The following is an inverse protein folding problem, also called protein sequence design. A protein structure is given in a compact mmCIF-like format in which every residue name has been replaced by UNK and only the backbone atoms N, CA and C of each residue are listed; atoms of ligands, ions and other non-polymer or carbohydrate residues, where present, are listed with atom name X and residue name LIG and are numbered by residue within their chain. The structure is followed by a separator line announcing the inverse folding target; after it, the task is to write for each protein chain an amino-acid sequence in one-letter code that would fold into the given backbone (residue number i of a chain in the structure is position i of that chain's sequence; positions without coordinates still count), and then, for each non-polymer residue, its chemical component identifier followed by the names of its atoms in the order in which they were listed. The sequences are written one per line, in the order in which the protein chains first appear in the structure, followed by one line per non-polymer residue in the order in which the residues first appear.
data_IF_972566649317
#
_entry.id   IF_972566649317
#
_cell.length_a   1.000
_cell.length_b   1.000
_cell.length_c   1.000
_cell.angle_alpha   90.00
_cell.angle_beta   90.00
_cell.angle_gamma   90.00
#
_symmetry.space_group_name_H-M   'P 1'
#
loop_
_entity.id
_entity.type
_entity.pdbx_description
1 polymer ?
#
# COMPACT_ATOMS: atom_id res chain seq x y z
N UNK A 1 -12.91 -4.41 12.68
CA UNK A 1 -12.45 -4.07 11.13
C UNK A 1 -12.51 -5.71 10.71
N UNK A 2 -12.04 -5.79 9.53
CA UNK A 2 -12.01 -7.38 8.67
C UNK A 2 -10.71 -7.51 8.64
N UNK A 3 -10.32 -9.08 8.90
CA UNK A 3 -8.81 -9.40 9.00
C UNK A 3 -8.59 -11.06 8.90
N UNK A 4 -7.69 -11.42 8.50
CA UNK A 4 -6.65 -12.62 8.06
C UNK A 4 -6.35 -13.28 8.67
N UNK A 5 -6.09 -14.41 8.87
CA UNK A 5 -4.90 -15.17 10.13
C UNK A 5 -4.74 -16.51 9.61
N UNK A 6 -3.44 -16.57 9.68
CA UNK A 6 -3.18 -17.96 9.43
C UNK A 6 -2.02 -18.30 10.85
N UNK A 7 -2.55 -19.52 11.30
CA UNK A 7 -1.45 -19.92 12.55
C UNK A 7 -0.87 -21.46 12.06
N UNK A 8 -0.70 -21.64 11.04
CA UNK A 8 -0.28 -23.24 10.48
C UNK A 8 1.31 -23.13 10.86
N UNK A 9 1.72 -22.32 10.70
CA UNK A 9 3.39 -21.55 11.37
C UNK A 9 3.27 -22.04 12.54
N UNK A 10 2.65 -20.89 13.21
CA UNK A 10 2.95 -21.19 14.70
C UNK A 10 2.68 -22.48 15.79
N UNK A 11 3.75 -22.64 16.59
CA UNK A 11 3.45 -23.82 17.73
C UNK A 11 3.17 -23.17 19.43
N UNK A 12 3.25 -23.93 19.78
CA UNK A 12 2.74 -24.13 20.89
C UNK A 12 3.20 -22.50 21.74
N UNK A 13 4.82 -23.03 21.84
CA UNK A 13 5.71 -21.82 22.43
C UNK A 13 5.70 -20.47 22.01
N UNK A 14 5.28 -20.41 20.30
CA UNK A 14 5.13 -18.87 20.17
C UNK A 14 5.14 -17.71 20.67
N UNK A 15 5.55 -16.65 20.55
CA UNK A 15 5.15 -15.71 20.92
C UNK A 15 5.19 -14.26 19.81
N UNK A 16 5.86 -15.06 18.77
CA UNK A 16 5.94 -14.03 17.70
C UNK A 16 4.51 -13.84 16.86
N UNK A 17 4.64 -12.53 16.49
CA UNK A 17 3.85 -12.12 15.31
C UNK A 17 3.96 -11.45 14.24
N UNK A 18 2.97 -11.74 13.22
CA UNK A 18 3.42 -10.88 11.67
C UNK A 18 2.40 -10.15 11.59
N UNK A 19 2.13 -9.16 11.76
CA UNK A 19 1.17 -7.92 11.12
C UNK A 19 1.68 -7.50 9.93
N UNK A 20 1.11 -7.86 8.32
CA UNK A 20 0.19 -7.70 7.38
C UNK A 20 -0.62 -6.42 7.17
N UNK A 21 -0.36 -5.28 6.74
CA UNK A 21 -1.00 -4.07 6.23
C UNK A 21 -1.26 -4.19 5.37
N UNK A 22 -2.57 -4.44 4.41
CA UNK A 22 -3.29 -5.23 3.37
C UNK A 22 -2.98 -3.21 2.86
N UNK A 23 -3.39 -2.35 3.38
CA UNK A 23 -2.96 -1.11 2.61
C UNK A 23 -4.27 -0.52 1.76
N UNK A 24 -4.23 0.29 0.36
CA UNK A 24 -5.55 0.91 -0.45
C UNK A 24 -6.36 0.03 -1.18
N UNK A 25 -6.21 -1.24 -0.37
CA UNK A 25 -7.12 -2.20 -1.39
C UNK A 25 -8.04 -3.03 -0.86
N UNK A 26 -8.77 -4.00 -0.99
CA UNK A 26 -9.80 -4.98 -0.80
C UNK A 26 -8.94 -6.24 -0.41
N UNK A 27 -9.33 -6.62 1.13
CA UNK A 27 -8.59 -7.44 1.69
C UNK A 27 -9.05 -8.76 1.57
N UNK A 28 -7.80 -9.81 0.90
CA UNK A 28 -8.12 -11.26 0.63
C UNK A 28 -7.44 -12.42 1.47
N UNK A 29 -8.36 -13.23 1.61
CA UNK A 29 -7.25 -14.70 2.39
C UNK A 29 -5.80 -14.71 1.84
N UNK A 30 -5.92 -14.72 0.49
CA UNK A 30 -4.44 -15.37 -0.36
C UNK A 30 -3.44 -14.75 -0.26
N UNK A 31 -3.87 -13.21 0.64
CA UNK A 31 -2.33 -12.57 1.16
C UNK A 31 -1.89 -13.03 2.16
N UNK A 32 -2.38 -14.26 2.76
CA UNK A 32 -1.80 -15.14 4.02
C UNK A 32 -1.02 -16.13 3.98
N UNK A 33 -1.48 -16.73 2.79
CA UNK A 33 -1.25 -18.37 2.03
C UNK A 33 -0.05 -18.49 1.10
N UNK A 34 0.26 -17.09 0.49
CA UNK A 34 1.16 -17.08 -0.61
C UNK A 34 2.58 -17.34 0.22
N UNK A 35 3.23 -18.63 -0.55
CA UNK A 35 5.01 -18.68 0.27
C UNK A 35 5.94 -17.64 -0.27
N UNK A 36 5.50 -17.25 -1.93
CA UNK A 36 5.97 -16.20 -2.72
C UNK A 36 6.34 -15.22 -1.56
N UNK A 37 5.70 -14.94 -0.91
CA UNK A 37 5.75 -13.14 -0.31
C UNK A 37 7.07 -13.59 0.81
N UNK A 38 7.71 -12.55 0.83
CA UNK A 38 9.19 -12.29 2.20
C UNK A 38 8.54 -12.69 3.24
N UNK A 39 6.88 -12.05 3.82
CA UNK A 39 6.56 -11.95 4.69
C UNK A 39 5.39 -13.38 5.64
N UNK A 40 5.44 -14.65 4.75
CA UNK A 40 5.08 -15.53 5.15
C UNK A 40 5.73 -16.33 4.88
N UNK A 41 6.96 -16.71 4.29
CA UNK A 41 8.62 -16.82 4.36
C UNK A 41 8.79 -16.45 5.67
N UNK A 42 8.99 -15.32 6.34
CA UNK A 42 9.23 -15.18 7.71
C UNK A 42 8.87 -15.73 8.47
N UNK A 43 7.08 -15.34 8.57
CA UNK A 43 6.32 -16.67 9.07
C UNK A 43 6.65 -17.86 9.56
N UNK A 44 7.41 -18.82 8.68
CA UNK A 44 8.21 -20.04 8.77
C UNK A 44 8.80 -20.10 9.32
N UNK A 45 9.55 -18.93 9.07
CA UNK A 45 10.81 -19.39 9.47
C UNK A 45 10.90 -19.09 11.10
N UNK A 46 10.01 -17.79 11.80
CA UNK A 46 10.37 -17.66 13.06
C UNK A 46 9.02 -18.37 13.76
N UNK A 47 8.43 -19.75 12.91
CA UNK A 47 7.37 -19.71 13.76
C UNK A 47 6.34 -18.74 14.46
N UNK A 48 6.18 -17.75 13.59
CA UNK A 48 5.05 -16.55 13.73
C UNK A 48 3.62 -16.58 13.08
N UNK A 49 3.15 -16.08 14.14
CA UNK A 49 1.37 -16.12 13.70
C UNK A 49 1.19 -14.91 12.98
N UNK A 50 0.39 -15.41 12.12
CA UNK A 50 0.46 -14.51 10.87
C UNK A 50 -0.98 -13.79 10.53
N UNK A 51 -0.99 -12.26 10.62
CA UNK A 51 -2.31 -11.66 10.49
C UNK A 51 -2.36 -11.06 9.49
N UNK A 52 -3.27 -10.80 8.87
CA UNK A 52 -3.20 -9.14 7.63
C UNK A 52 -4.73 -8.84 8.06
N UNK A 53 -4.33 -7.36 8.09
CA UNK A 53 -5.98 -6.54 8.59
C UNK A 53 -5.64 -5.27 7.27
N UNK A 54 -7.00 -5.37 6.96
CA UNK A 54 -7.85 -4.90 6.11
C UNK A 54 -7.59 -3.31 6.80
N UNK A 55 -7.28 -1.69 5.53
CA UNK A 55 -7.49 -1.39 6.27
C UNK A 55 -9.30 -0.55 6.39
N UNK A 56 -9.02 0.56 6.98
CA UNK A 56 -10.29 1.39 7.27
C UNK A 56 -10.73 2.07 5.77
N UNK A 57 -12.42 1.85 5.76
CA UNK A 57 -13.01 1.93 4.27
C UNK A 57 -12.39 1.60 3.13
N UNK A 58 -11.78 0.60 3.32
CA UNK A 58 -11.78 -0.35 2.21
C UNK A 58 -11.89 -1.49 2.27
N UNK A 59 -12.29 -2.63 1.05
CA UNK A 59 -13.09 -3.92 1.02
C UNK A 59 -14.61 -3.77 2.00
N UNK A 60 -14.08 -4.36 2.82
CA UNK A 60 -15.82 -4.21 4.20
C UNK A 60 -15.55 -3.95 5.20
N UNK A 61 -14.42 -3.23 5.38
CA UNK A 61 -13.63 -2.42 6.82
C UNK A 61 -14.03 -1.01 6.80
N UNK A 62 -15.92 -0.79 6.57
CA UNK A 62 -16.18 0.66 6.40
C UNK A 62 -17.03 0.51 8.23
N UNK A 63 -16.03 1.96 8.72
CA UNK A 63 -16.92 2.37 9.98
C UNK A 63 -17.75 3.31 9.98
N UNK A 64 -18.45 3.58 8.52
CA UNK A 64 -19.58 4.99 8.31
C UNK A 64 -20.38 3.90 7.38
N UNK A 65 -21.96 4.00 7.35
CA UNK A 65 -22.67 3.85 5.78
C UNK A 65 -21.91 4.06 4.35
N UNK A 66 -21.81 5.03 4.37
CA UNK A 66 -21.18 5.69 3.30
C UNK A 66 -19.84 6.52 3.29
N UNK A 67 -19.61 6.74 2.36
CA UNK A 67 -18.14 7.03 2.21
C UNK A 67 -18.55 8.52 1.09
N UNK A 68 -19.58 9.55 2.34
CA UNK A 68 -19.53 10.75 1.70
C UNK A 68 -18.36 11.67 2.90
N UNK A 69 -18.50 12.99 2.17
CA UNK A 69 -17.37 14.01 2.57
C UNK A 69 -17.57 13.96 4.07
N UNK A 70 -18.55 14.46 4.38
CA UNK A 70 -18.85 14.20 6.46
C UNK A 70 -18.52 13.15 7.33
N UNK A 71 -18.18 12.00 6.30
CA UNK A 71 -17.92 10.66 7.21
C UNK A 71 -16.22 10.53 6.35
N UNK A 72 -15.73 11.42 5.54
CA UNK A 72 -14.13 10.87 4.82
C UNK A 72 -13.05 11.65 6.44
N UNK A 73 -13.76 12.61 7.22
CA UNK A 73 -13.19 12.40 8.82
C UNK A 73 -12.80 11.24 9.36
N UNK A 74 -12.71 10.46 9.06
CA UNK A 74 -12.89 9.60 9.93
C UNK A 74 -11.37 8.30 8.89
N UNK A 75 -11.45 8.59 7.47
CA UNK A 75 -10.59 8.25 6.80
C UNK A 75 -9.37 9.14 7.06
N UNK A 76 -8.30 8.65 8.00
CA UNK A 76 -6.63 9.42 7.88
C UNK A 76 -5.99 8.41 8.61
N UNK A 77 -4.60 8.55 7.84
CA UNK A 77 -3.09 7.41 8.60
C UNK A 77 -2.97 7.60 10.02
N UNK A 78 -3.40 8.69 10.44
CA UNK A 78 -3.04 8.46 12.18
C UNK A 78 -4.45 7.83 12.72
N UNK A 79 -5.68 7.65 12.45
CA UNK A 79 -6.80 6.69 12.75
C UNK A 79 -6.32 5.45 12.50
N UNK A 80 -5.84 5.01 10.64
CA UNK A 80 -5.30 3.50 10.47
C UNK A 80 -4.24 3.05 11.73
N UNK A 81 -3.76 4.02 11.99
CA UNK A 81 -2.23 3.87 13.41
C UNK A 81 -3.07 3.45 14.09
N UNK A 82 -3.98 4.08 15.00
CA UNK A 82 -4.95 3.40 16.24
C UNK A 82 -5.39 2.26 15.69
N UNK A 83 -5.80 1.84 14.65
CA UNK A 83 -6.25 0.96 14.18
C UNK A 83 -5.81 -0.57 14.54
N UNK A 84 -4.39 -0.20 13.90
CA UNK A 84 -3.46 -1.76 14.17
C UNK A 84 -2.81 -1.63 15.53
N UNK A 85 -2.75 -0.63 15.99
CA UNK A 85 -2.77 -0.69 17.94
C UNK A 85 -3.86 -1.70 18.45
N UNK A 86 -5.45 -1.15 17.91
CA UNK A 86 -6.17 -1.36 18.97
C UNK A 86 -6.44 -3.36 18.79
N UNK A 87 -5.65 -3.36 17.46
CA UNK A 87 -5.95 -4.85 16.73
C UNK A 87 -4.77 -5.76 17.32
N UNK A 88 -3.53 -4.92 17.62
CA UNK A 88 -2.13 -5.62 18.38
C UNK A 88 -3.27 -6.13 20.01
N UNK A 89 -3.73 -5.02 20.52
CA UNK A 89 -3.74 -4.62 21.50
C UNK A 89 -4.81 -5.58 22.53
N UNK A 90 -5.89 -6.38 21.06
CA UNK A 90 -7.11 -7.33 21.27
C UNK A 90 -6.51 -8.30 21.45
N UNK A 91 -5.46 -8.71 20.93
CA UNK A 91 -4.31 -10.11 19.69
C UNK A 91 -3.76 -10.14 21.21
N UNK A 92 -3.02 -9.07 22.17
CA UNK A 92 -2.33 -9.59 22.90
C UNK A 92 -3.05 -9.92 23.99
N UNK A 93 -4.74 -9.34 24.33
CA UNK A 93 -5.57 -9.98 25.27
C UNK A 93 -5.85 -11.34 25.45
N UNK A 94 -6.29 -11.59 24.37
CA UNK A 94 -6.76 -13.16 23.66
C UNK A 94 -5.36 -14.33 24.19
N UNK A 95 -4.04 -14.13 23.60
CA UNK A 95 -2.70 -14.36 23.83
C UNK A 95 -2.71 -14.75 25.35
N UNK A 96 -2.39 -13.70 25.66
CA UNK A 96 -1.44 -13.55 27.04
C UNK A 96 -0.30 -13.19 26.93
N UNK A 97 0.37 -13.32 27.98
CA UNK A 97 1.80 -13.15 27.87
C UNK A 97 2.43 -12.49 27.36
N UNK A 98 3.89 -12.22 27.36
CA UNK A 98 4.68 -11.02 25.86
C UNK A 98 4.64 -11.81 25.03
N UNK A 99 4.04 -10.74 24.27
CA UNK A 99 3.96 -11.17 22.46
C UNK A 99 4.79 -10.11 22.35
N UNK A 100 5.18 -10.40 20.87
CA UNK A 100 6.08 -9.89 20.09
C UNK A 100 5.60 -9.35 18.58
N UNK A 101 5.28 -8.63 18.12
CA UNK A 101 4.87 -7.95 16.74
C UNK A 101 5.88 -7.03 15.71
N UNK A 102 5.67 -8.08 14.72
CA UNK A 102 6.65 -7.30 13.35
C UNK A 102 5.57 -7.35 13.07
N UNK A 103 5.55 -5.09 12.52
CA UNK A 103 4.80 -4.90 11.52
C UNK A 103 5.08 -4.94 9.89
N UNK A 104 3.94 -5.04 9.04
CA UNK A 104 4.98 -5.41 7.63
C UNK A 104 3.43 -4.59 6.61
N UNK A 105 4.24 -4.24 5.24
CA UNK A 105 3.64 -3.24 4.58
C UNK A 105 4.29 -2.72 3.44
N UNK A 106 4.21 -2.33 2.23
CA UNK A 106 4.16 -1.74 0.82
C UNK A 106 3.91 -0.60 0.72
N UNK A 107 4.75 0.07 0.14
CA UNK A 107 4.09 1.10 -0.59
C UNK A 107 3.03 2.16 0.85
N UNK A 108 2.28 2.86 1.07
CA UNK A 108 1.40 3.70 1.63
C UNK A 108 1.06 2.46 3.24
N UNK A 109 1.06 1.39 2.85
CA UNK A 109 0.35 0.41 4.21
C UNK A 109 2.45 0.01 4.44
N UNK A 110 3.45 0.21 3.74
CA UNK A 110 4.49 0.61 4.39
C UNK A 110 5.04 1.37 5.32
N UNK A 111 4.66 2.74 4.67
CA UNK A 111 4.61 4.07 5.39
C UNK A 111 3.63 3.82 6.97
N UNK A 112 2.66 2.90 6.87
CA UNK A 112 1.82 2.75 8.20
C UNK A 112 2.65 2.25 8.80
N UNK A 113 3.16 0.89 8.51
CA UNK A 113 4.01 0.20 8.83
C UNK A 113 4.82 0.89 9.72
N UNK A 114 6.20 1.40 9.61
CA UNK A 114 7.23 2.42 9.75
C UNK A 114 6.26 3.50 11.04
N UNK A 115 5.37 4.13 10.60
CA UNK A 115 4.77 4.95 11.76
C UNK A 115 4.21 4.62 12.94
N UNK A 116 3.29 3.15 12.63
CA UNK A 116 2.80 2.73 13.75
C UNK A 116 4.00 1.80 14.74
N UNK A 117 5.12 1.64 14.52
CA UNK A 117 6.19 1.13 15.10
C UNK A 117 7.27 2.52 15.71
N UNK A 118 6.85 3.43 15.28
CA UNK A 118 7.31 5.06 15.82
C UNK A 118 6.09 5.19 16.54
N UNK A 119 5.14 5.34 16.20
CA UNK A 119 3.99 5.78 17.43
C UNK A 119 3.73 5.19 18.63
N UNK A 120 3.63 3.86 18.21
CA UNK A 120 3.56 2.62 19.76
C UNK A 120 4.60 2.07 19.37
N UNK A 121 5.79 2.04 20.08
CA UNK A 121 7.02 1.64 20.04
C UNK A 121 6.67 0.26 21.21
N UNK A 122 6.17 0.49 22.57
CA UNK A 122 5.29 -0.83 23.52
C UNK A 122 4.87 -1.70 23.31
N UNK A 123 4.14 -1.78 21.39
CA UNK A 123 3.37 -2.71 21.50
C UNK A 123 4.44 -3.73 20.10
N UNK A 124 4.67 -2.40 19.20
CA UNK A 124 5.43 -3.24 17.86
C UNK A 124 6.69 -3.29 18.04
N UNK A 125 7.16 -4.41 18.45
CA UNK A 125 8.78 -4.68 17.91
C UNK A 125 9.64 -4.27 17.22
N UNK A 126 8.86 -4.34 15.71
CA UNK A 126 9.46 -3.84 14.38
C UNK A 126 8.58 -3.83 13.52
N UNK A 127 9.42 -3.32 12.35
CA UNK A 127 8.63 -2.84 11.28
C UNK A 127 8.93 -3.35 9.90
N UNK A 128 8.56 -4.03 8.94
CA UNK A 128 9.33 -3.74 7.53
C UNK A 128 8.49 -3.08 6.87
N UNK A 129 8.94 -2.24 6.44
CA UNK A 129 8.78 -0.91 5.51
C UNK A 129 8.86 -0.54 3.96
N UNK A 130 7.97 -1.66 2.92
CA UNK A 130 8.98 -1.80 2.02
C UNK A 130 8.37 -0.50 1.21
N UNK A 131 9.48 -0.24 0.11
CA UNK A 131 9.28 0.92 -1.01
C UNK A 131 8.07 1.86 -0.27
N UNK A 132 8.24 2.53 1.10
CA UNK A 132 7.11 3.12 1.64
C UNK A 132 7.65 4.70 1.70
N UNK A 133 6.59 5.38 1.01
CA UNK A 133 6.72 7.38 0.84
C UNK A 133 6.41 7.52 2.45
N UNK A 134 7.26 7.37 3.10
CA UNK A 134 7.51 7.59 4.98
C UNK A 134 7.49 9.41 4.37
N UNK A 135 8.53 9.77 3.90
CA UNK A 135 8.23 11.45 4.11
C UNK A 135 7.59 11.84 2.76
N UNK A 136 6.38 12.69 3.49
CA UNK A 136 5.22 12.95 2.33
C UNK A 136 5.60 14.33 1.81
N UNK A 137 5.47 14.11 0.55
CA UNK A 137 6.27 15.96 -0.27
C UNK A 137 4.77 16.19 -1.41
N UNK A 138 4.73 17.94 -1.21
CA UNK A 138 3.64 18.29 -1.50
C UNK A 138 3.75 18.32 -3.05
N UNK A 139 4.80 18.61 -3.49
CA UNK A 139 5.48 18.35 -5.13
C UNK A 139 6.68 17.58 -5.28
N UNK A 140 6.36 16.35 -5.56
CA UNK A 140 7.31 15.04 -5.36
C UNK A 140 7.40 15.34 -6.75
N UNK A 141 8.13 16.21 -7.70
CA UNK A 141 8.49 15.90 -9.15
C UNK A 141 9.79 14.82 -9.13
N UNK A 142 10.52 14.54 -8.17
CA UNK A 142 11.62 13.53 -8.15
C UNK A 142 11.04 12.07 -8.35
N UNK A 143 9.57 12.05 -8.44
CA UNK A 143 9.31 10.59 -8.50
C UNK A 143 9.50 10.63 -10.44
N UNK A 144 8.79 11.78 -11.00
CA UNK A 144 9.05 11.92 -12.33
C UNK A 144 10.36 11.72 -12.80
N UNK A 145 11.27 12.13 -12.00
CA UNK A 145 12.80 11.79 -12.34
C UNK A 145 13.56 10.83 -12.19
N UNK A 146 12.89 10.25 -11.15
CA UNK A 146 12.92 8.53 -11.24
C UNK A 146 12.78 7.70 -12.18
N UNK A 147 11.33 7.61 -13.03
CA UNK A 147 11.13 7.46 -13.94
C UNK A 147 11.94 7.66 -15.34
N UNK A 148 12.06 8.72 -15.60
CA UNK A 148 12.92 9.38 -16.44
C UNK A 148 14.28 8.92 -16.57
N UNK A 149 14.96 8.79 -15.37
CA UNK A 149 16.23 8.36 -15.71
C UNK A 149 16.03 5.83 -15.57
N UNK A 150 14.83 5.52 -15.13
CA UNK A 150 15.06 4.25 -15.76
C UNK A 150 14.66 3.92 -17.09
N UNK A 151 13.61 4.97 -18.05
CA UNK A 151 14.33 4.76 -19.30
C UNK A 151 15.25 5.64 -19.53
N UNK A 152 16.26 6.12 -19.25
CA UNK A 152 17.65 6.36 -19.48
C UNK A 152 18.29 5.54 -19.70
N UNK A 153 18.50 4.56 -18.44
CA UNK A 153 19.18 3.34 -18.32
C UNK A 153 18.83 1.96 -18.79
N UNK A 154 17.54 2.15 -19.11
CA UNK A 154 17.16 1.40 -19.83
C UNK A 154 17.85 0.79 -21.38
N UNK A 155 18.54 2.44 -21.72
CA UNK A 155 19.26 2.39 -22.80
C UNK A 155 18.15 2.29 -24.13
N UNK A 156 19.42 2.36 -25.22
CA UNK A 156 18.79 2.55 -26.56
C UNK A 156 17.85 3.32 -27.00
N UNK A 157 17.07 3.25 -27.94
CA UNK A 157 16.05 4.42 -28.52
C UNK A 157 14.53 4.65 -27.36
N UNK A 158 14.43 4.50 -26.37
CA UNK A 158 13.17 4.09 -25.09
C UNK A 158 13.21 5.88 -25.04
N UNK A 159 13.95 6.23 -24.56
CA UNK A 159 13.79 7.60 -23.53
C UNK A 159 13.68 8.64 -24.94
N UNK A 160 14.63 8.67 -26.23
CA UNK A 160 14.69 9.56 -27.00
C UNK A 160 13.47 9.30 -27.58
N UNK A 161 12.42 8.27 -28.04
CA UNK A 161 11.24 8.16 -28.93
C UNK A 161 10.22 8.78 -27.28
N UNK A 162 10.69 8.28 -26.67
CA UNK A 162 9.31 8.80 -25.33
C UNK A 162 9.51 10.45 -25.31
N UNK A 163 10.64 11.16 -25.12
CA UNK A 163 10.99 12.59 -24.65
C UNK A 163 9.84 13.20 -26.67
N UNK A 164 10.90 12.37 -27.64
CA UNK A 164 10.34 12.72 -29.14
C UNK A 164 8.91 13.21 -29.03
N UNK A 165 7.90 11.72 -29.13
CA UNK A 165 6.77 11.53 -28.92
C UNK A 165 6.30 12.59 -27.67
N UNK A 166 6.35 12.30 -26.99
CA UNK A 166 5.46 13.58 -25.56
C UNK A 166 5.88 15.00 -26.20
N UNK A 167 7.06 15.64 -26.69
CA UNK A 167 7.10 17.03 -27.43
C UNK A 167 6.25 17.40 -28.37
N UNK A 168 6.17 16.24 -29.28
CA UNK A 168 5.39 15.84 -30.49
C UNK A 168 4.22 16.66 -30.14
N UNK A 169 3.71 15.49 -29.06
CA UNK A 169 2.24 15.55 -28.41
C UNK A 169 1.65 16.86 -27.94
N UNK A 170 2.85 17.61 -27.15
CA UNK A 170 2.14 18.63 -26.89
C UNK A 170 2.00 20.01 -27.61
N UNK A 171 3.01 19.92 -29.09
CA UNK A 171 2.55 20.79 -29.81
C UNK A 171 1.52 20.71 -30.51
N UNK A 172 1.21 19.48 -30.50
CA UNK A 172 -0.54 19.01 -31.29
C UNK A 172 -1.62 19.27 -30.42
N UNK A 173 -1.19 19.71 -28.62
CA UNK A 173 -2.36 19.70 -28.05
C UNK A 173 -2.76 21.39 -27.90
N UNK A 174 -1.59 22.09 -28.44
CA UNK A 174 -1.91 23.39 -29.03
C UNK A 174 -2.89 23.97 -29.72
N UNK A 175 -3.81 23.29 -30.74
CA UNK A 175 -4.64 23.56 -32.06
C UNK A 175 -5.88 22.55 -31.76
N UNK A 176 -6.98 23.06 -32.27
CA UNK A 176 -8.34 21.78 -32.30
C UNK A 176 -7.60 20.56 -33.05
N UNK A 177 -7.75 21.35 -34.29
CA UNK A 177 -6.66 19.76 -35.47
C UNK A 177 -5.52 19.14 -34.35
N UNK A 178 -4.95 19.45 -34.12
CA UNK A 178 -3.59 18.96 -33.15
C UNK A 178 -4.17 17.50 -32.41
N UNK A 179 -5.36 18.58 -31.74
CA UNK A 179 -6.38 17.60 -30.27
C UNK A 179 -6.63 16.27 -31.30
N UNK A 180 -7.60 16.89 -32.63
CA UNK A 180 -8.66 15.46 -33.57
C UNK A 180 -7.10 14.83 -33.56
N UNK A 181 -6.30 14.71 -34.23
CA UNK A 181 -4.74 14.34 -34.78
C UNK A 181 -4.59 13.34 -34.18
N UNK A 182 -4.70 13.91 -32.68
CA UNK A 182 -4.23 12.85 -30.99
C UNK A 182 -5.18 11.80 -30.56
N UNK A 183 -6.22 12.37 -30.85
CA UNK A 183 -7.50 11.64 -30.86
C UNK A 183 -7.42 10.45 -31.73
N UNK A 184 -7.03 10.58 -33.05
CA UNK A 184 -7.30 9.88 -34.01
C UNK A 184 -5.96 8.67 -33.86
N UNK A 185 -4.58 9.33 -33.19
CA UNK A 185 -3.64 8.52 -33.32
C UNK A 185 -3.93 7.55 -31.65
N UNK A 186 -4.28 7.93 -30.85
CA UNK A 186 -4.81 7.38 -29.49
C UNK A 186 -6.21 6.29 -29.76
N UNK A 187 -6.65 6.69 -30.43
CA UNK A 187 -7.87 6.22 -30.83
C UNK A 187 -8.59 5.94 -29.15
N UNK A 188 -8.54 7.67 -29.05
CA UNK A 188 -9.18 8.07 -27.83
C UNK A 188 -11.07 8.18 -28.16
N UNK A 189 -11.65 7.56 -27.58
CA UNK A 189 -13.25 7.87 -27.45
C UNK A 189 -13.15 9.37 -27.39
N UNK A 190 -14.72 9.98 -28.47
CA UNK A 190 -15.05 11.27 -28.29
C UNK A 190 -15.61 11.57 -26.90
N UNK A 191 -15.54 12.77 -26.14
CA UNK A 191 -16.56 13.00 -24.88
C UNK A 191 -17.80 12.71 -24.77
N UNK A 192 -18.32 12.68 -26.12
CA UNK A 192 -19.97 12.61 -26.78
C UNK A 192 -20.20 11.37 -26.78
N UNK A 193 -19.62 10.35 -25.84
CA UNK A 193 -20.33 9.18 -26.03
C UNK A 193 -20.56 8.22 -24.65
N UNK A 194 -20.66 9.60 -23.16
CA UNK A 194 -21.24 8.79 -22.69
C UNK A 194 -22.40 9.17 -22.16
#
# INVERSE_FOLDING_TARGET
QRYFFNHLYANEDSNVNILYIIGEQNGDVHVIQGVDTSYVYYAQELNADLYALEHRFYGTSHPTEDTSIDNLKYLSSRQAIEDIADFIHQKNEEKGGDQKWIVVGGSYAGALSAWSRLKHPHLISGSVASSAPILAQMDFYGYLQTVENDFKNFGGLCYDQISAGLNEALSLFQSEEGRKKLSLLFRLRSAQSF
#
